data_IF_842148238784
#
_entry.id   IF_842148238784
#
_cell.length_a   1.000
_cell.length_b   1.000
_cell.length_c   1.000
_cell.angle_alpha   90.00
_cell.angle_beta   90.00
_cell.angle_gamma   90.00
#
_symmetry.space_group_name_H-M   'P 1'
#
loop_
_entity.id
_entity.type
_entity.pdbx_description
1 polymer ?
#
# COMPACT_ATOMS: atom_id res chain seq x y z
N UNK A 1 -13.20 -14.52 14.09
CA UNK A 1 -13.50 -14.53 12.40
C UNK A 1 -12.73 -13.44 11.60
N UNK A 2 -12.22 -13.80 10.14
CA UNK A 2 -12.45 -12.78 9.35
C UNK A 2 -13.47 -11.80 9.04
N UNK A 3 -13.34 -11.07 8.41
CA UNK A 3 -14.29 -9.87 7.62
C UNK A 3 -14.55 -9.90 6.42
N UNK A 4 -13.52 -10.51 6.03
CA UNK A 4 -13.46 -10.18 4.07
C UNK A 4 -14.27 -10.28 3.39
N UNK A 5 -15.38 -11.37 3.91
CA UNK A 5 -16.84 -11.64 3.23
C UNK A 5 -17.76 -11.00 2.86
N UNK A 6 -18.03 -9.47 4.15
CA UNK A 6 -19.02 -8.53 4.15
C UNK A 6 -19.25 -8.20 2.92
N UNK A 7 -20.44 -7.48 3.20
CA UNK A 7 -20.90 -6.43 1.95
C UNK A 7 -19.73 -5.48 1.36
N UNK A 8 -19.11 -4.76 2.06
CA UNK A 8 -18.58 -3.85 2.03
C UNK A 8 -17.20 -4.22 1.29
N UNK A 9 -16.52 -5.18 1.35
CA UNK A 9 -15.08 -6.50 0.79
C UNK A 9 -16.11 -6.81 -0.53
N UNK A 10 -17.38 -7.31 -0.56
CA UNK A 10 -18.11 -7.99 -1.54
C UNK A 10 -17.88 -6.42 -2.61
N UNK A 11 -18.71 -5.23 -2.61
CA UNK A 11 -18.26 -4.08 -3.00
C UNK A 11 -17.21 -3.52 -3.75
N UNK A 12 -16.20 -3.75 -2.84
CA UNK A 12 -15.04 -3.74 -2.95
C UNK A 12 -14.25 -4.22 -4.28
N UNK A 13 -14.21 -5.91 -4.50
CA UNK A 13 -14.41 -6.95 -5.59
C UNK A 13 -14.99 -6.13 -6.91
N UNK A 14 -16.05 -6.15 -6.56
CA UNK A 14 -17.50 -5.85 -7.66
C UNK A 14 -16.40 -4.51 -8.27
N UNK A 15 -16.04 -3.70 -7.82
CA UNK A 15 -15.39 -2.33 -8.26
C UNK A 15 -14.28 -2.71 -8.74
N UNK A 16 -13.43 -3.18 -7.82
CA UNK A 16 -11.93 -3.70 -8.86
C UNK A 16 -12.36 -5.00 -10.29
N UNK A 17 -13.10 -5.35 -10.34
CA UNK A 17 -13.70 -6.08 -11.48
C UNK A 17 -14.02 -5.18 -12.26
N UNK A 18 -14.84 -4.27 -12.11
CA UNK A 18 -15.64 -3.38 -13.35
C UNK A 18 -14.23 -2.08 -13.37
N UNK A 19 -13.70 -2.22 -12.37
CA UNK A 19 -12.15 -0.55 -12.90
C UNK A 19 -11.26 -1.49 -13.96
N UNK A 20 -11.13 -3.08 -14.09
CA UNK A 20 -10.52 -3.80 -15.39
C UNK A 20 -11.06 -3.49 -16.66
N UNK A 21 -12.20 -3.03 -16.94
CA UNK A 21 -12.63 -2.21 -18.15
C UNK A 21 -12.20 -1.25 -18.41
N UNK A 22 -11.81 -0.32 -17.25
CA UNK A 22 -11.19 1.06 -18.16
C UNK A 22 -9.36 0.71 -18.15
N UNK A 23 -8.95 -0.66 -17.72
CA UNK A 23 -7.54 -0.80 -17.94
C UNK A 23 -6.48 -1.37 -19.21
N UNK A 24 -5.45 -0.94 -19.70
CA UNK A 24 -4.84 -1.56 -20.91
C UNK A 24 -4.91 -3.04 -21.01
N UNK A 25 -4.86 -3.36 -22.41
CA UNK A 25 -4.78 -4.95 -22.12
C UNK A 25 -3.74 -5.77 -21.12
N UNK A 26 -3.87 -6.66 -20.65
CA UNK A 26 -2.81 -7.18 -19.88
C UNK A 26 -3.05 -7.36 -18.43
N UNK A 27 -3.25 -5.63 -18.03
CA UNK A 27 -3.15 -5.55 -16.53
C UNK A 27 -3.75 -6.45 -15.83
N UNK A 28 -4.29 -7.55 -15.61
CA UNK A 28 -4.52 -8.38 -14.58
C UNK A 28 -3.02 -9.11 -14.54
N UNK A 29 -2.26 -8.92 -15.14
CA UNK A 29 -0.85 -9.29 -14.68
C UNK A 29 0.33 -8.66 -14.44
N UNK A 30 -0.50 -7.05 -14.54
CA UNK A 30 0.93 -6.43 -14.32
C UNK A 30 1.14 -5.87 -12.98
N UNK A 31 2.29 -6.20 -12.30
CA UNK A 31 2.97 -5.23 -11.12
C UNK A 31 3.01 -4.28 -11.01
N UNK A 32 3.44 -3.70 -10.13
CA UNK A 32 4.23 -1.96 -9.73
C UNK A 32 5.14 -2.35 -10.99
N UNK A 33 6.25 -2.75 -11.17
CA UNK A 33 7.35 -2.42 -12.48
C UNK A 33 6.88 -2.26 -13.68
N UNK A 34 5.45 -3.03 -14.18
CA UNK A 34 4.78 -2.57 -15.43
C UNK A 34 3.67 -1.73 -15.23
N UNK A 35 3.62 -1.19 -14.41
CA UNK A 35 2.38 -0.03 -14.18
C UNK A 35 3.02 1.52 -14.22
N UNK A 36 4.01 1.35 -13.37
CA UNK A 36 4.93 2.60 -13.63
C UNK A 36 5.78 2.93 -14.68
N UNK A 37 6.48 2.40 -15.93
CA UNK A 37 6.52 2.60 -17.33
C UNK A 37 5.28 3.22 -18.33
N UNK A 38 4.39 2.24 -18.01
CA UNK A 38 2.98 2.56 -18.81
C UNK A 38 2.64 4.38 -18.32
N UNK A 39 2.22 4.53 -16.92
CA UNK A 39 2.36 5.91 -16.58
C UNK A 39 3.13 7.20 -17.03
N UNK A 40 4.52 6.61 -16.69
CA UNK A 40 6.04 7.32 -17.11
C UNK A 40 6.02 8.05 -18.66
N UNK A 41 5.54 6.65 -19.34
CA UNK A 41 5.49 6.45 -20.49
C UNK A 41 4.31 7.59 -21.54
N UNK A 42 3.35 7.51 -20.74
CA UNK A 42 2.13 8.93 -20.99
C UNK A 42 0.90 7.77 -21.50
N UNK A 43 0.98 6.06 -21.50
CA UNK A 43 0.34 5.10 -21.84
C UNK A 43 -1.54 5.25 -21.31
N UNK A 44 -0.88 5.74 -19.93
CA UNK A 44 -2.20 5.70 -18.91
C UNK A 44 -1.83 6.87 -18.09
N UNK A 45 -3.60 7.45 -18.21
CA UNK A 45 -3.45 8.81 -17.70
C UNK A 45 -3.27 8.45 -16.15
N UNK A 46 -3.44 8.10 -15.38
CA UNK A 46 -3.60 7.60 -14.16
C UNK A 46 -3.06 5.84 -13.57
N UNK A 47 -2.39 5.88 -12.41
CA UNK A 47 -1.55 4.70 -12.40
C UNK A 47 -2.05 4.49 -10.79
N UNK A 48 -2.15 3.39 -9.98
CA UNK A 48 -2.32 3.28 -8.42
C UNK A 48 -1.51 2.73 -8.50
N UNK A 49 0.21 3.20 -7.61
CA UNK A 49 0.87 2.72 -6.97
C UNK A 49 1.63 3.59 -6.04
N UNK A 50 2.91 2.80 -5.10
CA UNK A 50 3.86 3.85 -4.75
C UNK A 50 4.42 5.13 -5.85
N UNK A 51 5.05 5.98 -4.89
CA UNK A 51 5.44 6.93 -5.04
C UNK A 51 6.63 6.94 -6.37
N UNK A 52 7.23 6.53 -6.10
CA UNK A 52 7.81 6.09 -7.23
C UNK A 52 7.59 5.98 -8.76
N UNK A 53 6.41 5.81 -8.84
CA UNK A 53 5.95 6.34 -10.46
C UNK A 53 6.09 8.30 -10.81
N UNK A 54 5.96 8.43 -9.48
CA UNK A 54 5.83 10.12 -9.52
C UNK A 54 7.70 11.07 -10.14
N UNK A 55 8.45 9.79 -9.33
CA UNK A 55 10.10 9.99 -9.44
C UNK A 55 10.40 9.61 -11.22
N UNK A 56 10.00 7.83 -11.28
CA UNK A 56 10.12 7.90 -12.70
C UNK A 56 9.57 8.53 -13.90
N UNK A 57 8.52 8.67 -13.72
CA UNK A 57 7.98 10.34 -14.83
C UNK A 57 8.72 11.42 -15.09
N UNK A 58 8.71 11.90 -13.78
CA UNK A 58 9.98 12.97 -13.75
C UNK A 58 11.27 13.12 -14.28
N UNK A 59 12.14 12.02 -13.94
CA UNK A 59 13.51 11.49 -14.70
C UNK A 59 13.67 10.70 -16.07
N UNK A 60 12.77 10.11 -15.89
CA UNK A 60 12.83 8.99 -17.25
C UNK A 60 11.58 9.03 -17.90
N UNK A 61 10.56 9.07 -17.91
CA UNK A 61 9.68 9.23 -18.73
C UNK A 61 9.12 10.60 -19.21
N UNK A 62 8.01 10.21 -20.25
CA UNK A 62 7.59 11.12 -21.49
C UNK A 62 6.88 12.58 -21.07
N UNK A 63 6.37 12.30 -19.67
CA UNK A 63 5.50 13.44 -18.97
C UNK A 63 5.82 14.28 -18.35
N UNK A 64 7.13 14.32 -18.01
CA UNK A 64 7.83 15.64 -17.38
C UNK A 64 7.55 16.70 -17.25
N UNK A 65 7.13 17.38 -15.80
CA UNK A 65 6.25 18.81 -15.86
C UNK A 65 4.77 18.35 -15.41
N UNK A 66 4.18 17.24 -16.15
CA UNK A 66 3.11 17.15 -15.78
C UNK A 66 2.31 15.97 -14.86
N UNK A 67 3.34 15.45 -14.23
CA UNK A 67 3.21 14.97 -12.85
C UNK A 67 2.29 15.24 -12.00
N UNK A 68 1.56 14.17 -11.58
CA UNK A 68 0.45 15.04 -10.17
C UNK A 68 0.15 13.46 -9.85
N UNK A 69 0.68 13.90 -8.18
CA UNK A 69 -0.11 12.85 -7.13
C UNK A 69 -0.83 13.57 -6.14
N UNK A 70 -2.23 12.41 -6.13
CA UNK A 70 -3.56 13.22 -4.84
C UNK A 70 -3.34 10.89 -4.13
N UNK A 71 -3.84 11.92 -2.85
CA UNK A 71 -4.84 10.72 -2.05
C UNK A 71 -5.74 10.10 -2.68
N UNK A 72 -5.03 8.34 -2.35
CA UNK A 72 -6.18 7.47 -2.80
C UNK A 72 -7.86 7.97 -2.98
N UNK A 73 -7.98 7.37 -4.30
CA UNK A 73 -9.87 7.82 -4.03
C UNK A 73 -10.88 7.26 -2.76
N UNK A 74 -11.36 7.79 -1.84
CA UNK A 74 -12.29 7.66 -0.85
C UNK A 74 -13.91 6.87 -1.88
N UNK A 75 -14.78 7.23 -0.86
CA UNK A 75 -15.97 6.90 -0.93
C UNK A 75 -17.13 7.98 -0.01
N UNK A 76 -18.24 8.10 -0.77
CA UNK A 76 -19.04 8.47 -0.18
C UNK A 76 -20.23 7.63 1.01
N UNK A 77 -20.21 6.51 0.48
CA UNK A 77 -20.63 5.28 1.10
C UNK A 77 -19.45 4.24 1.82
N UNK A 78 -19.46 4.04 2.84
CA UNK A 78 -18.89 2.97 3.57
C UNK A 78 -19.08 2.20 4.32
N UNK A 79 -19.34 0.48 4.39
CA UNK A 79 -19.63 -0.39 5.43
C UNK A 79 -19.32 -0.47 6.50
N UNK A 80 -20.49 0.08 7.37
CA UNK A 80 -20.13 -0.23 8.82
C UNK A 80 -19.80 -1.54 9.72
N UNK A 81 -18.95 -2.33 9.57
CA UNK A 81 -19.27 -3.68 9.97
C UNK A 81 -20.04 -4.32 11.35
N UNK A 82 -19.48 -2.86 12.41
CA UNK A 82 -20.28 -2.60 13.65
C UNK A 82 -21.91 -2.55 13.67
N UNK A 83 -22.31 -1.91 12.88
CA UNK A 83 -23.66 -1.33 12.65
C UNK A 83 -23.99 -2.34 11.75
N UNK A 84 -23.67 -2.92 10.90
CA UNK A 84 -23.75 -3.97 9.74
C UNK A 84 -24.89 -3.23 8.91
N UNK A 85 -24.36 -1.86 8.20
CA UNK A 85 -25.15 -1.30 7.50
C UNK A 85 -24.02 -0.38 6.45
N UNK A 86 -24.33 0.76 5.60
CA UNK A 86 -23.40 1.79 4.68
C UNK A 86 -23.95 2.73 5.83
N UNK A 87 -22.60 3.34 6.29
CA UNK A 87 -22.59 5.08 6.67
C UNK A 87 -22.61 5.63 5.12
N UNK A 88 -23.29 7.07 5.46
CA UNK A 88 -22.91 7.94 3.97
C UNK A 88 -22.63 9.55 4.67
N UNK A 89 -21.66 9.72 3.62
CA UNK A 89 -20.84 10.89 3.94
C UNK A 89 -21.35 11.97 2.99
N UNK A 90 -21.29 13.50 3.37
CA UNK A 90 -21.39 14.03 2.31
C UNK A 90 -20.54 14.46 1.89
N UNK A 91 -19.05 14.16 2.15
CA UNK A 91 -17.77 14.13 1.18
C UNK A 91 -17.26 12.68 1.36
N UNK A 92 -16.52 12.37 0.00
CA UNK A 92 -15.77 10.90 -0.10
C UNK A 92 -14.99 11.32 1.30
N UNK A 93 -15.13 9.72 2.04
CA UNK A 93 -13.90 9.20 3.07
C UNK A 93 -13.19 8.64 2.39
N UNK A 94 -11.20 9.24 2.30
CA UNK A 94 -9.96 7.75 2.15
C UNK A 94 -9.78 6.95 3.20
N UNK A 95 -9.35 6.17 2.70
CA UNK A 95 -8.76 5.32 3.08
C UNK A 95 -7.20 4.36 2.90
N UNK A 96 -6.44 5.51 2.94
CA UNK A 96 -5.55 5.40 2.33
C UNK A 96 -4.33 4.02 2.53
N UNK A 97 -4.01 2.86 1.82
CA UNK A 97 -3.26 2.35 2.52
C UNK A 97 -1.58 2.35 3.09
N UNK A 98 -0.96 2.45 3.96
CA UNK A 98 0.07 2.78 4.32
C UNK A 98 1.07 1.29 3.91
N UNK A 99 0.79 0.30 3.50
CA UNK A 99 1.33 -0.82 3.22
C UNK A 99 2.88 -0.80 3.38
N UNK A 100 3.25 -1.70 4.07
CA UNK A 100 4.61 -2.36 4.93
C UNK A 100 4.78 -1.82 5.79
N UNK A 101 4.45 -0.12 5.94
CA UNK A 101 5.32 0.75 6.73
C UNK A 101 6.61 1.06 6.53
N UNK A 102 7.21 0.95 5.17
CA UNK A 102 8.21 1.37 4.46
C UNK A 102 9.16 -0.31 4.34
N UNK A 103 10.44 0.20 3.76
CA UNK A 103 11.15 -0.60 3.67
C UNK A 103 12.17 -0.58 5.14
N UNK A 104 12.34 -2.04 5.76
CA UNK A 104 13.26 -1.98 6.87
C UNK A 104 14.30 -2.55 6.68
N UNK A 105 15.45 -2.09 7.38
CA UNK A 105 16.87 -2.61 7.65
C UNK A 105 16.99 -3.06 8.57
N UNK A 106 17.42 -4.36 9.32
CA UNK A 106 17.79 -5.50 10.54
C UNK A 106 19.22 -5.47 10.46
N UNK A 107 20.01 -6.12 11.29
CA UNK A 107 20.76 -6.57 11.76
C UNK A 107 20.43 -7.57 12.75
N UNK A 108 20.69 -8.94 11.92
CA UNK A 108 20.94 -10.38 12.95
C UNK A 108 21.47 -10.21 14.82
N UNK A 109 20.98 -10.46 15.23
CA UNK A 109 21.18 -10.73 16.65
C UNK A 109 22.97 -11.63 16.70
N UNK A 110 23.30 -12.08 15.93
CA UNK A 110 24.10 -13.37 15.56
C UNK A 110 25.50 -13.05 14.94
N UNK A 111 24.69 -11.74 14.21
CA UNK A 111 26.03 -11.36 13.24
C UNK A 111 27.12 -11.08 13.83
N UNK A 112 28.23 -11.65 13.28
CA UNK A 112 29.82 -11.56 13.58
C UNK A 112 30.33 -10.14 13.20
N UNK A 113 29.52 -9.36 12.59
CA UNK A 113 30.11 -7.68 11.99
C UNK A 113 28.98 -6.77 12.22
N UNK A 114 28.42 -7.11 13.74
CA UNK A 114 27.16 -6.29 13.82
C UNK A 114 27.43 -4.51 14.06
N UNK A 115 28.54 -4.69 14.54
CA UNK A 115 29.32 -2.50 14.60
C UNK A 115 29.42 -2.40 12.89
N UNK A 116 30.21 -2.82 12.35
CA UNK A 116 30.31 -2.73 10.46
C UNK A 116 28.24 -2.46 10.23
N UNK A 117 28.37 -3.33 10.33
CA UNK A 117 26.28 -3.52 10.17
C UNK A 117 25.78 -2.49 10.08
N UNK A 118 25.49 -1.95 11.95
CA UNK A 118 25.40 -0.83 12.03
C UNK A 118 25.33 0.80 11.45
N UNK A 119 26.90 0.34 11.63
CA UNK A 119 27.81 1.87 10.86
C UNK A 119 27.13 1.76 9.32
N UNK A 120 26.94 0.91 8.76
CA UNK A 120 26.51 0.59 7.31
C UNK A 120 24.75 1.08 7.40
N UNK A 121 23.64 1.28 8.27
CA UNK A 121 22.46 1.40 8.80
C UNK A 121 22.83 2.77 8.50
N UNK A 122 23.36 3.16 9.49
CA UNK A 122 23.48 4.99 9.92
C UNK A 122 23.63 5.52 8.84
N UNK A 123 24.81 4.96 7.90
CA UNK A 123 25.57 6.32 6.94
C UNK A 123 24.09 5.81 5.68
N UNK A 124 23.45 4.71 5.39
CA UNK A 124 22.17 4.86 4.30
C UNK A 124 21.23 5.35 4.95
N UNK A 125 20.82 5.38 5.87
CA UNK A 125 19.61 6.28 6.49
C UNK A 125 20.23 7.69 6.59
N UNK A 126 21.41 7.74 6.67
CA UNK A 126 21.95 9.30 7.33
C UNK A 126 20.99 11.02 6.44
N UNK A 127 20.75 11.75 6.89
CA UNK A 127 20.19 12.83 6.49
C UNK A 127 20.95 13.04 5.15
N UNK A 128 21.83 13.14 5.13
CA UNK A 128 22.72 13.53 4.06
C UNK A 128 22.60 12.64 3.01
N UNK A 129 22.79 11.41 2.96
CA UNK A 129 22.94 9.76 1.82
C UNK A 129 21.05 10.02 1.64
N UNK A 130 20.28 9.91 2.74
CA UNK A 130 18.66 9.77 2.48
C UNK A 130 18.37 11.11 1.02
N UNK A 131 18.73 12.53 1.63
CA UNK A 131 17.93 13.23 0.69
C UNK A 131 18.49 13.20 -0.75
N UNK A 132 19.87 12.53 -1.36
CA UNK A 132 20.25 11.99 -2.50
C UNK A 132 19.07 10.53 -3.11
N UNK A 133 19.20 9.85 -2.00
CA UNK A 133 18.20 8.49 -2.87
C UNK A 133 16.97 8.51 -2.76
N UNK A 134 16.40 9.92 -2.31
CA UNK A 134 14.77 10.09 -2.37
C UNK A 134 14.15 10.62 -3.61
N UNK A 135 15.35 11.20 -4.41
CA UNK A 135 15.37 12.18 -5.78
C UNK A 135 16.40 11.34 -6.67
N UNK A 136 16.58 10.28 -6.30
CA UNK A 136 17.12 9.47 -7.53
C UNK A 136 16.22 8.61 -7.97
N UNK A 137 16.05 8.11 -9.21
CA UNK A 137 15.02 7.08 -9.49
C UNK A 137 15.76 5.75 -9.42
N UNK A 138 15.00 4.74 -9.46
CA UNK A 138 15.22 3.24 -9.38
C UNK A 138 15.56 3.05 -7.82
N UNK A 139 15.88 3.43 -6.92
CA UNK A 139 16.36 3.36 -5.39
C UNK A 139 15.19 2.78 -5.06
N UNK A 140 13.77 3.10 -5.37
CA UNK A 140 12.56 2.60 -4.21
C UNK A 140 12.01 3.18 -2.67
N UNK A 141 13.38 4.36 -2.47
CA UNK A 141 12.83 5.06 -1.39
C UNK A 141 12.01 6.18 -1.59
N UNK A 142 11.27 6.23 -1.08
CA UNK A 142 10.03 7.31 -0.84
C UNK A 142 10.48 8.37 0.25
N UNK A 143 9.69 9.22 0.26
CA UNK A 143 9.61 9.88 1.31
C UNK A 143 9.65 9.36 3.28
N UNK A 144 10.75 8.96 3.73
CA UNK A 144 10.28 8.85 5.26
C UNK A 144 10.80 9.41 6.49
N UNK A 145 11.33 10.91 5.69
CA UNK A 145 11.81 11.78 7.19
C UNK A 145 11.31 12.86 6.99
N UNK A 146 10.77 13.48 8.13
CA UNK A 146 10.37 15.00 7.83
C UNK A 146 10.52 15.67 7.34
N UNK A 147 12.77 15.68 7.06
CA UNK A 147 13.12 16.87 6.44
C UNK A 147 13.01 16.63 4.49
N UNK A 148 12.32 15.53 4.47
CA UNK A 148 12.65 15.38 3.23
C UNK A 148 10.90 15.78 2.51
N UNK A 149 9.85 16.17 3.44
CA UNK A 149 8.96 16.93 3.38
C UNK A 149 8.95 18.57 3.31
N UNK A 150 10.32 18.94 3.99
CA UNK A 150 10.37 20.37 4.29
C UNK A 150 11.72 20.90 3.84
N UNK A 151 12.15 20.44 3.00
CA UNK A 151 14.03 20.93 2.31
C UNK A 151 13.24 20.14 0.87
N UNK A 152 12.38 21.27 0.20
CA UNK A 152 11.98 21.84 -1.14
C UNK A 152 13.43 21.07 -2.07
N UNK A 153 14.40 22.16 -1.91
CA UNK A 153 15.01 21.91 -2.85
C UNK A 153 15.42 20.84 -3.21
N UNK A 154 15.99 20.21 -2.67
CA UNK A 154 16.31 18.71 -3.42
C UNK A 154 15.48 18.12 -4.18
N UNK A 155 14.36 18.24 -4.07
CA UNK A 155 12.88 17.92 -5.13
C UNK A 155 13.44 19.15 -6.44
N UNK A 156 13.73 19.54 -6.48
CA UNK A 156 13.51 21.11 -7.62
C UNK A 156 14.56 20.74 -8.45
N UNK A 157 15.47 19.17 -7.76
CA UNK A 157 16.56 18.42 -9.44
C UNK A 157 15.75 17.82 -10.52
N UNK A 158 14.60 17.15 -9.85
CA UNK A 158 13.55 16.51 -10.46
C UNK A 158 12.26 16.81 -11.06
N UNK A 159 11.66 17.84 -10.06
CA UNK A 159 10.54 17.82 -10.20
C UNK A 159 10.26 19.73 -10.56
N UNK A 160 9.31 20.11 -11.13
CA UNK A 160 9.04 21.44 -11.33
C UNK A 160 8.39 21.44 -9.99
N UNK A 161 7.86 23.28 -9.35
CA UNK A 161 7.26 23.59 -8.08
C UNK A 161 5.63 22.67 -7.79
N UNK A 162 5.07 22.52 -8.93
CA UNK A 162 4.38 22.20 -8.72
C UNK A 162 4.25 20.78 -8.80
N UNK A 163 5.04 19.51 -9.42
CA UNK A 163 5.03 18.22 -9.12
C UNK A 163 5.48 18.06 -7.93
N UNK A 164 6.51 19.13 -7.05
CA UNK A 164 6.87 18.63 -5.96
C UNK A 164 5.38 19.29 -5.05
N UNK A 165 4.84 20.02 -4.92
CA UNK A 165 4.00 19.98 -4.19
C UNK A 165 2.69 19.07 -4.28
N UNK A 166 2.18 18.90 -5.78
CA UNK A 166 1.40 18.04 -5.45
C UNK A 166 1.38 16.41 -4.81
N UNK A 167 2.96 16.06 -5.42
CA UNK A 167 3.57 14.61 -4.87
C UNK A 167 3.63 14.87 -3.40
N UNK A 168 4.65 15.62 -2.72
CA UNK A 168 4.47 15.66 -1.41
C UNK A 168 3.35 16.14 -0.60
N UNK A 169 2.38 16.61 -1.05
CA UNK A 169 1.18 16.78 -0.75
C UNK A 169 0.43 15.89 0.08
N UNK A 170 0.38 15.39 -1.41
CA UNK A 170 -0.38 13.32 -1.38
C UNK A 170 -0.24 13.03 -0.39
N UNK A 171 1.20 12.56 -0.15
CA UNK A 171 1.72 11.63 0.52
C UNK A 171 2.15 12.20 2.05
N UNK A 172 2.06 13.51 2.53
CA UNK A 172 1.97 13.48 3.67
C UNK A 172 0.59 13.80 4.05
N UNK A 173 -0.63 13.76 3.24
CA UNK A 173 -2.19 13.98 3.71
C UNK A 173 -2.22 12.32 3.83
N UNK A 174 -1.76 11.97 2.95
CA UNK A 174 -2.07 9.95 3.18
C UNK A 174 -1.58 9.67 4.41
N UNK A 175 -0.41 9.98 4.73
CA UNK A 175 0.36 9.11 6.22
C UNK A 175 -0.26 9.73 7.12
N UNK A 176 -0.98 11.13 7.20
CA UNK A 176 -1.12 12.28 8.45
C UNK A 176 -2.90 11.51 8.34
N UNK A 177 -3.54 10.39 7.52
CA UNK A 177 -5.03 10.33 6.93
C UNK A 177 -5.68 9.67 8.38
N UNK A 178 -6.47 9.99 8.90
CA UNK A 178 -7.35 9.73 10.45
C UNK A 178 -7.90 8.55 10.15
N UNK A 179 -8.38 8.17 8.92
CA UNK A 179 -8.76 6.77 8.65
C UNK A 179 -7.93 5.61 7.23
N UNK A 180 -6.38 5.72 8.07
CA UNK A 180 -5.74 4.45 7.22
C UNK A 180 -5.53 3.14 6.96
N UNK A 181 -5.80 3.01 6.00
CA UNK A 181 -5.50 1.34 6.07
C UNK A 181 -4.25 0.55 6.16
N UNK A 182 -4.03 -0.31 7.63
CA UNK A 182 -2.57 -1.10 7.82
C UNK A 182 -2.68 -2.35 7.41
N UNK A 183 -1.38 -3.04 7.07
CA UNK A 183 -1.56 -4.08 6.17
C UNK A 183 -2.25 -5.12 7.58
N UNK A 184 -1.99 -6.62 7.25
CA UNK A 184 -2.32 -7.87 8.08
C UNK A 184 -1.10 -8.20 8.71
N UNK A 185 -0.70 -7.88 10.75
CA UNK A 185 0.59 -8.00 10.89
C UNK A 185 0.70 -9.46 11.82
N UNK A 186 0.06 -10.44 11.33
CA UNK A 186 -0.15 -11.62 11.69
C UNK A 186 0.91 -13.02 11.59
N UNK A 187 1.25 -13.34 12.58
CA UNK A 187 2.37 -14.65 12.24
C UNK A 187 1.52 -15.79 11.28
N UNK A 188 2.27 -15.73 10.20
CA UNK A 188 1.55 -17.14 8.82
C UNK A 188 0.76 -15.52 7.74
N UNK A 189 1.67 -13.93 7.72
CA UNK A 189 0.91 -13.40 6.64
C UNK A 189 1.07 -14.08 5.48
N UNK A 190 2.30 -14.59 5.22
CA UNK A 190 2.54 -15.15 3.57
C UNK A 190 1.17 -15.94 3.20
N UNK A 191 1.22 -16.89 4.42
CA UNK A 191 -0.43 -17.82 3.92
C UNK A 191 -1.37 -17.26 3.98
N UNK A 192 -1.58 -16.11 4.50
CA UNK A 192 -3.27 -15.39 4.60
C UNK A 192 -3.28 -14.93 2.91
N UNK A 193 -2.21 -13.84 2.83
CA UNK A 193 -1.95 -13.30 1.40
C UNK A 193 -2.26 -14.56 0.16
N UNK A 194 -1.70 -15.56 -0.01
CA UNK A 194 -1.39 -16.62 -1.03
C UNK A 194 -3.21 -16.90 -0.92
N UNK A 195 -3.72 -17.08 -0.05
CA UNK A 195 -5.44 -17.16 -0.09
C UNK A 195 -5.81 -16.13 -0.98
N UNK A 196 -5.52 -15.11 -0.34
CA UNK A 196 -6.40 -13.82 -0.67
C UNK A 196 -6.24 -14.12 -2.41
N UNK A 197 -4.78 -13.64 -2.81
CA UNK A 197 -3.93 -13.43 -3.81
C UNK A 197 -4.63 -14.70 -4.96
N UNK A 198 -4.89 -16.19 -4.25
CA UNK A 198 -5.65 -17.13 -5.40
C UNK A 198 -6.86 -16.94 -5.54
N UNK A 199 -7.99 -16.33 -4.29
CA UNK A 199 -9.61 -16.71 -4.76
C UNK A 199 -9.40 -15.38 -5.22
N UNK A 200 -8.72 -14.27 -5.28
CA UNK A 200 -9.54 -12.93 -5.94
C UNK A 200 -9.15 -12.82 -7.18
N UNK A 201 -7.55 -13.74 -7.69
CA UNK A 201 -7.31 -13.94 -9.05
C UNK A 201 -8.08 -14.48 -9.96
N UNK A 202 -8.84 -15.88 -9.22
CA UNK A 202 -10.29 -16.35 -9.67
C UNK A 202 -11.59 -15.83 -10.11
N UNK A 203 -11.62 -15.19 -9.05
CA UNK A 203 -12.91 -13.50 -9.49
C UNK A 203 -12.65 -12.59 -10.30
N UNK A 204 -11.54 -12.37 -10.06
CA UNK A 204 -11.21 -11.05 -11.64
C UNK A 204 -11.16 -11.61 -12.61
N UNK A 205 -10.48 -13.04 -12.54
CA UNK A 205 -10.50 -13.89 -14.21
C UNK A 205 -11.87 -14.40 -14.52
N UNK A 206 -13.45 -14.08 -13.56
CA UNK A 206 -14.17 -14.95 -14.33
C UNK A 206 -14.78 -16.08 -13.66
N UNK A 207 -13.98 -16.43 -12.89
CA UNK A 207 -13.86 -18.11 -12.52
C UNK A 207 -14.73 -18.56 -11.88
N UNK A 208 -14.87 -17.24 -10.88
CA UNK A 208 -15.97 -17.57 -9.51
C UNK A 208 -16.22 -15.81 -9.55
N UNK A 209 -17.75 -16.53 -8.45
CA UNK A 209 -18.02 -14.82 -8.20
C UNK A 209 -17.90 -14.38 -7.02
N UNK A 210 -18.04 -13.07 -6.87
CA UNK A 210 -17.44 -12.18 -6.40
C UNK A 210 -17.52 -12.86 -4.57
N UNK A 211 -19.10 -12.92 -4.25
CA UNK A 211 -19.09 -13.45 -2.95
C UNK A 211 -18.77 -15.17 -2.36
N UNK A 212 -18.47 -15.99 -3.84
CA UNK A 212 -17.75 -17.06 -3.34
C UNK A 212 -16.47 -17.10 -3.07
N UNK A 213 -15.87 -16.00 -3.75
CA UNK A 213 -14.10 -15.82 -3.62
C UNK A 213 -14.21 -15.47 -1.89
N UNK A 214 -14.71 -14.37 -1.91
CA UNK A 214 -14.30 -13.62 -0.57
C UNK A 214 -15.28 -14.84 0.90
N UNK A 215 -15.92 -15.80 0.26
CA UNK A 215 -16.55 -16.59 1.25
C UNK A 215 -15.46 -17.87 1.75
N UNK A 216 -14.85 -18.55 0.48
CA UNK A 216 -13.79 -19.32 0.38
C UNK A 216 -12.22 -18.53 0.92
N UNK A 217 -11.66 -17.07 1.07
CA UNK A 217 -11.10 -16.79 2.07
C UNK A 217 -11.20 -16.60 3.21
N UNK A 218 -12.57 -16.73 3.27
CA UNK A 218 -12.63 -16.42 5.05
C UNK A 218 -12.90 -17.43 5.64
N UNK A 219 -13.27 -18.57 4.60
CA UNK A 219 -13.37 -20.21 5.16
C UNK A 219 -11.71 -20.64 5.65
N UNK A 220 -10.59 -20.73 4.50
CA UNK A 220 -9.29 -21.23 4.53
C UNK A 220 -8.86 -20.31 5.72
N UNK A 221 -9.09 -18.72 5.55
CA UNK A 221 -8.14 -17.83 6.75
C UNK A 221 -9.17 -18.34 8.32
N UNK A 222 -9.94 -19.06 8.38
CA UNK A 222 -10.57 -19.63 9.72
C UNK A 222 -9.50 -20.85 9.69
N UNK A 223 -9.39 -22.16 9.18
CA UNK A 223 -8.51 -22.67 9.07
C UNK A 223 -6.63 -22.95 9.38
N UNK A 224 -6.34 -21.59 8.99
CA UNK A 224 -4.96 -21.06 9.10
C UNK A 224 -5.28 -20.49 10.64
N UNK A 225 -5.97 -19.79 10.96
CA UNK A 225 -6.04 -19.31 12.11
C UNK A 225 -6.21 -20.47 13.05
N UNK A 226 -6.62 -21.11 13.02
CA UNK A 226 -7.17 -22.31 14.35
C UNK A 226 -5.72 -22.97 13.98
N UNK A 227 -4.87 -23.83 13.14
CA UNK A 227 -4.00 -23.94 12.96
C UNK A 227 -2.60 -23.52 13.49
N UNK A 228 -2.48 -21.99 13.57
CA UNK A 228 -1.15 -21.39 14.17
C UNK A 228 -2.14 -21.45 15.55
N UNK A 229 -3.42 -21.66 16.25
CA UNK A 229 -3.73 -21.28 17.52
C UNK A 229 -4.91 -20.03 17.41
N UNK A 230 -6.12 -19.83 17.55
CA UNK A 230 -6.83 -18.95 17.51
C UNK A 230 -6.54 -17.52 18.64
N UNK A 231 -6.36 -18.50 20.05
CA UNK A 231 -5.67 -17.39 21.19
C UNK A 231 -4.30 -16.28 20.69
N UNK A 232 -3.75 -17.04 20.32
CA UNK A 232 -1.84 -16.47 19.94
C UNK A 232 -2.50 -15.78 18.42
N UNK A 233 -3.13 -16.18 17.41
CA UNK A 233 -3.72 -15.27 16.17
C UNK A 233 -4.13 -13.79 17.34
N UNK A 234 -5.04 -13.97 18.21
CA UNK A 234 -5.78 -12.87 18.69
C UNK A 234 -4.49 -11.75 19.26
N UNK A 235 -3.72 -12.65 20.56
CA UNK A 235 -2.84 -11.87 20.73
C UNK A 235 -2.01 -11.19 20.13
N UNK A 236 -1.44 -11.54 19.10
CA UNK A 236 -0.49 -11.15 17.98
C UNK A 236 -1.39 -9.80 17.06
N UNK A 237 -2.75 -10.66 16.72
CA UNK A 237 -3.56 -9.18 16.28
C UNK A 237 -3.44 -7.78 17.20
N UNK A 238 -4.12 -8.41 18.26
CA UNK A 238 -4.08 -7.21 19.14
C UNK A 238 -3.06 -6.39 19.47
N UNK A 239 -2.16 -6.80 19.27
CA UNK A 239 -0.51 -6.56 20.08
C UNK A 239 -0.28 -5.36 18.30
N UNK A 240 -0.69 -6.17 17.44
CA UNK A 240 -0.26 -5.25 16.04
C UNK A 240 -1.21 -4.11 16.24
N UNK A 241 -2.13 -4.47 16.70
CA UNK A 241 -3.03 -3.05 17.17
C UNK A 241 -2.76 -1.76 18.00
N UNK A 242 -1.62 -2.67 18.90
CA UNK A 242 -1.46 -1.49 20.33
C UNK A 242 -2.49 -1.70 21.31
N UNK A 243 -3.21 -3.19 21.10
CA UNK A 243 -4.01 -2.99 21.94
C UNK A 243 -3.18 -4.35 23.31
N UNK A 244 -3.75 -4.44 24.72
CA UNK A 244 -3.69 -4.92 25.51
C UNK A 244 -3.77 -6.25 25.37
N UNK A 245 -3.25 -7.48 25.93
CA UNK A 245 -4.06 -8.79 25.96
C UNK A 245 -4.99 -8.97 26.37
N UNK A 246 -6.16 -10.27 25.45
CA UNK A 246 -7.29 -10.11 26.50
C UNK A 246 -7.12 -11.09 27.42
N UNK A 247 -7.54 -11.27 28.70
CA UNK A 247 -7.22 -11.72 29.85
C UNK A 247 -8.68 -13.30 29.80
#
# INVERSE_FOLDING_TARGET
>A
EPQINNPGWLKALEDYKRGLAFNPPGALNNGSGDVRPLYAGGKVAMNIDWADSGVMAATEGSIKGSVRTAVLPGSTEIWNAKTKSWDKFDAPVASPFLEFGGWQLAVPGDSKNAEAAWSFVAEVTSPELSAVEVVTPNTGVNPYRLSHYTNTKDWSSIFTPEEAASYLGAQKASLDSPNVALDLRLPGFFSYSDVLETELSKALAGQVEPQVALDNIAAEWNKLTDGFGRDKQLAAYRAAMGLPPLN
#
